data_IF_353873795847
#
_entry.id   IF_353873795847
#
_cell.length_a   1.000
_cell.length_b   1.000
_cell.length_c   1.000
_cell.angle_alpha   90.00
_cell.angle_beta   90.00
_cell.angle_gamma   90.00
#
_symmetry.space_group_name_H-M   'P 1'
#
loop_
_entity.id
_entity.type
_entity.pdbx_description
1 polymer ?
#
# COMPACT_ATOMS: atom_id res chain seq x y z
N UNK A 1 -11.60 -7.68 15.71
CA UNK A 1 -11.20 -6.43 16.26
C UNK A 1 -9.84 -6.20 15.92
N UNK A 2 -9.53 -5.07 16.07
CA UNK A 2 -8.41 -4.39 15.99
C UNK A 2 -8.01 -3.41 16.87
N UNK A 3 -9.27 -3.32 17.77
CA UNK A 3 -8.74 -2.49 19.22
C UNK A 3 -8.09 -2.47 20.11
N UNK A 4 -7.30 -1.40 20.56
CA UNK A 4 -5.86 -1.49 21.04
C UNK A 4 -4.75 -1.32 19.96
N UNK A 5 -4.93 -1.83 18.99
CA UNK A 5 -3.94 -1.66 17.73
C UNK A 5 -3.67 -0.47 17.07
N UNK A 6 -2.81 -0.16 16.74
CA UNK A 6 -2.14 0.96 16.30
C UNK A 6 -1.98 1.11 14.33
N UNK A 7 -2.69 1.22 13.95
CA UNK A 7 -1.98 1.08 11.90
C UNK A 7 -1.42 2.56 11.34
N UNK A 8 -0.69 2.56 10.67
CA UNK A 8 0.00 3.89 10.03
C UNK A 8 -0.56 3.69 8.89
N UNK A 9 -0.49 4.37 7.88
CA UNK A 9 -1.13 4.30 6.73
C UNK A 9 -0.42 5.19 5.96
N UNK A 10 0.11 5.15 5.03
CA UNK A 10 0.90 5.73 3.79
C UNK A 10 0.17 6.32 2.75
N UNK A 11 0.51 7.59 2.02
CA UNK A 11 -0.80 7.26 1.00
C UNK A 11 -1.73 7.93 1.78
N UNK A 12 -2.58 7.74 2.28
CA UNK A 12 -3.73 8.20 2.89
C UNK A 12 -5.00 9.60 2.65
N UNK A 13 -4.27 10.16 2.04
CA UNK A 13 -4.74 11.60 1.92
C UNK A 13 -6.27 11.38 0.69
N UNK A 14 -5.71 9.82 -0.14
CA UNK A 14 -6.76 9.03 -1.04
C UNK A 14 -6.98 8.30 -1.65
N UNK A 15 -7.47 7.23 -2.82
CA UNK A 15 -7.88 6.27 -2.80
C UNK A 15 -7.67 4.98 -2.36
N UNK A 16 -6.57 4.30 -2.14
CA UNK A 16 -6.64 2.64 -1.63
C UNK A 16 -5.93 3.02 -0.33
N UNK A 17 -5.05 4.07 0.21
CA UNK A 17 -4.65 4.15 1.20
C UNK A 17 -6.06 5.23 2.28
N UNK A 18 -6.70 5.61 2.01
CA UNK A 18 -7.70 6.94 2.02
C UNK A 18 -8.48 5.09 2.79
N UNK A 19 -8.96 4.65 1.92
CA UNK A 19 -10.02 3.75 1.90
C UNK A 19 -9.51 2.28 3.40
N UNK A 20 -8.10 2.36 3.17
CA UNK A 20 -7.59 1.65 4.20
C UNK A 20 -7.49 2.00 5.31
N UNK A 21 -7.35 3.57 5.69
CA UNK A 21 -7.41 4.25 6.88
C UNK A 21 -8.93 4.17 7.15
N UNK A 22 -10.08 4.23 6.36
CA UNK A 22 -11.80 4.03 6.82
C UNK A 22 -12.05 2.70 7.36
N UNK A 23 -11.32 1.76 6.42
CA UNK A 23 -11.37 0.16 7.19
C UNK A 23 -10.77 -0.39 8.54
N UNK A 24 -9.69 0.36 8.54
CA UNK A 24 -8.76 -0.21 10.16
C UNK A 24 -9.69 0.73 10.89
N UNK A 25 -9.85 1.73 10.59
CA UNK A 25 -10.52 2.75 11.63
C UNK A 25 -11.97 2.33 12.34
N UNK A 26 -12.48 1.87 11.21
CA UNK A 26 -13.85 1.34 11.10
C UNK A 26 -13.83 -0.38 11.73
N UNK A 27 -12.39 -0.76 11.94
CA UNK A 27 -12.19 -2.39 12.98
C UNK A 27 -12.00 -1.60 14.22
N UNK A 28 -11.58 -0.94 14.48
CA UNK A 28 -11.55 -0.44 16.14
C UNK A 28 -9.92 0.13 16.04
N UNK A 29 -8.91 -0.23 15.15
CA UNK A 29 -7.56 0.88 15.10
C UNK A 29 -7.39 1.76 15.80
N UNK A 30 -6.70 2.65 16.42
CA UNK A 30 -6.11 4.06 16.55
C UNK A 30 -5.54 3.92 14.88
N UNK A 31 -5.89 5.01 13.91
CA UNK A 31 -4.73 5.55 12.88
C UNK A 31 -4.43 6.19 12.61
N UNK A 32 -2.79 6.40 12.58
CA UNK A 32 -2.07 7.35 11.51
C UNK A 32 -2.15 7.57 10.40
N UNK A 33 -2.70 8.67 9.81
CA UNK A 33 -3.06 9.12 8.28
C UNK A 33 -1.35 9.92 7.83
N UNK A 34 -0.86 9.42 7.18
CA UNK A 34 0.82 9.73 6.48
C UNK A 34 0.49 10.03 5.31
N UNK A 35 0.55 11.38 4.82
CA UNK A 35 0.90 11.67 3.18
C UNK A 35 1.65 12.94 3.56
N UNK A 36 2.29 13.85 2.16
CA UNK A 36 3.03 15.01 1.70
C UNK A 36 1.90 16.30 1.84
N UNK A 37 0.62 16.03 1.20
CA UNK A 37 -0.17 17.10 1.05
C UNK A 37 -1.16 17.04 2.13
N UNK A 38 -1.02 18.48 3.30
CA UNK A 38 -1.36 18.81 4.13
C UNK A 38 -2.64 19.03 4.50
N UNK A 39 -3.59 19.54 3.02
CA UNK A 39 -4.74 19.82 2.87
C UNK A 39 -5.93 18.77 2.67
N UNK A 40 -5.45 17.52 1.88
CA UNK A 40 -6.10 16.64 2.38
C UNK A 40 -6.32 15.53 2.60
N UNK A 41 -5.23 15.35 3.56
CA UNK A 41 -4.54 14.85 4.69
C UNK A 41 -5.57 15.08 6.06
N UNK A 42 -5.83 16.04 5.76
CA UNK A 42 -6.81 16.85 7.41
C UNK A 42 -8.23 16.74 6.96
N UNK A 43 -8.18 16.88 5.74
CA UNK A 43 -10.05 16.37 5.21
C UNK A 43 -10.12 15.18 6.07
N UNK A 44 -9.40 14.21 5.64
CA UNK A 44 -9.24 12.76 5.37
C UNK A 44 -9.70 12.50 7.39
N UNK A 45 -8.74 13.20 8.26
CA UNK A 45 -8.47 13.00 9.81
C UNK A 45 -9.65 13.90 9.80
N UNK A 46 -10.22 14.69 9.62
CA UNK A 46 -11.66 15.00 9.94
C UNK A 46 -12.77 14.05 9.44
N UNK A 47 -13.01 13.80 8.46
CA UNK A 47 -13.86 13.00 7.91
C UNK A 47 -14.05 11.54 9.12
N UNK A 48 -12.77 10.79 9.12
CA UNK A 48 -12.75 10.32 9.90
C UNK A 48 -12.88 9.86 11.54
N UNK A 49 -12.96 11.35 11.92
CA UNK A 49 -13.07 11.69 13.41
C UNK A 49 -14.45 11.62 13.41
N UNK A 50 -15.21 12.90 12.58
CA UNK A 50 -16.58 12.99 12.66
C UNK A 50 -17.33 11.03 12.92
N UNK A 51 -17.02 10.31 12.15
CA UNK A 51 -17.32 9.05 12.88
C UNK A 51 -17.25 8.17 14.25
N UNK A 52 -16.32 9.03 14.93
CA UNK A 52 -15.92 8.75 16.33
C UNK A 52 -14.64 8.22 16.49
N UNK A 53 -13.94 7.93 15.31
CA UNK A 53 -12.40 6.87 15.40
C UNK A 53 -11.45 7.59 15.93
N UNK A 54 -10.48 7.02 16.54
CA UNK A 54 -9.16 7.50 16.97
C UNK A 54 -8.29 7.79 15.63
N UNK A 55 -7.88 8.81 15.06
CA UNK A 55 -6.93 9.03 13.75
C UNK A 55 -6.31 10.52 14.47
N UNK A 56 -5.59 10.45 13.50
CA UNK A 56 -3.95 11.55 13.68
C UNK A 56 -3.23 11.43 12.48
N UNK A 57 -2.87 12.65 12.15
CA UNK A 57 -2.07 12.62 10.96
C UNK A 57 -1.22 13.44 11.14
N UNK A 58 0.16 12.65 9.97
CA UNK A 58 1.57 13.07 10.34
C UNK A 58 1.58 13.49 8.52
N UNK A 59 2.53 14.53 8.51
CA UNK A 59 2.85 14.93 7.47
C UNK A 59 4.10 14.97 7.00
N UNK A 60 4.58 13.70 6.05
CA UNK A 60 5.74 13.63 6.13
C UNK A 60 5.89 13.18 4.24
N UNK A 61 7.29 13.57 3.98
CA UNK A 61 7.54 12.42 2.68
C UNK A 61 7.86 11.08 2.70
N UNK A 62 7.45 9.71 2.07
CA UNK A 62 8.21 8.74 2.61
C UNK A 62 10.06 8.26 1.81
N UNK A 63 10.10 9.36 1.13
CA UNK A 63 11.32 9.39 0.38
C UNK A 63 12.51 9.98 1.99
N UNK A 64 11.80 10.58 2.78
CA UNK A 64 12.81 11.18 3.81
C UNK A 64 12.62 10.21 5.31
N UNK A 65 14.07 9.91 5.16
CA UNK A 65 13.96 8.36 6.02
C UNK A 65 13.59 8.69 7.41
N UNK A 66 14.61 9.76 7.97
CA UNK A 66 14.55 10.92 8.74
C UNK A 66 13.07 10.94 9.69
N UNK A 67 12.45 11.41 8.74
CA UNK A 67 11.20 11.68 8.53
C UNK A 67 10.29 10.43 9.39
N UNK A 68 10.13 9.66 8.59
CA UNK A 68 9.98 8.19 9.04
C UNK A 68 10.36 7.44 10.32
N UNK A 69 11.67 7.97 10.64
CA UNK A 69 11.91 7.20 11.93
C UNK A 69 11.65 7.82 13.14
N UNK A 70 11.31 9.33 13.08
CA UNK A 70 10.63 10.54 14.10
C UNK A 70 9.51 9.37 14.37
N UNK A 71 8.60 9.44 13.45
CA UNK A 71 7.38 8.85 13.79
C UNK A 71 7.10 7.64 13.98
N UNK A 72 8.28 6.22 14.25
CA UNK A 72 8.36 5.78 14.51
C UNK A 72 8.58 5.61 15.58
N UNK A 73 9.46 6.25 16.50
CA UNK A 73 9.82 6.72 17.46
C UNK A 73 8.86 7.37 18.62
N UNK A 74 8.00 8.09 17.85
CA UNK A 74 6.87 8.56 18.47
C UNK A 74 5.65 7.97 19.06
N UNK A 75 5.35 6.82 17.85
CA UNK A 75 4.12 5.82 17.98
C UNK A 75 4.62 4.63 18.27
N UNK A 76 4.09 3.60 19.29
CA UNK A 76 3.62 2.12 19.10
C UNK A 76 3.12 1.99 17.98
N UNK A 77 3.68 1.29 16.40
CA UNK A 77 2.83 0.84 15.26
C UNK A 77 2.59 -0.69 15.56
N UNK A 78 1.44 -1.04 15.66
CA UNK A 78 1.57 -2.81 15.27
C UNK A 78 1.06 -3.17 13.81
N UNK A 79 0.73 -1.83 12.80
CA UNK A 79 -0.02 -2.20 11.99
C UNK A 79 0.68 -1.47 10.73
N UNK A 80 1.33 -1.53 9.45
CA UNK A 80 1.45 -0.83 8.54
C UNK A 80 1.07 -1.08 6.96
N UNK A 81 0.39 -0.41 6.69
CA UNK A 81 -0.25 -0.25 5.38
C UNK A 81 0.45 0.98 4.49
N UNK A 82 1.60 0.05 3.71
CA UNK A 82 2.27 1.22 2.60
C UNK A 82 1.28 1.21 1.22
N UNK A 83 0.47 2.53 1.39
CA UNK A 83 -0.28 2.38 0.17
C UNK A 83 0.32 3.71 -1.12
N UNK A 84 1.37 4.41 -0.66
CA UNK A 84 2.09 5.37 -0.64
C UNK A 84 2.73 4.52 -2.42
N UNK A 85 2.70 5.34 -3.95
CA UNK A 85 3.02 4.58 -5.10
C UNK A 85 3.35 5.81 -5.76
N UNK A 86 3.94 6.05 -6.97
CA UNK A 86 4.02 6.61 -8.41
C UNK A 86 4.08 5.57 -9.64
N UNK A 87 3.33 6.26 -10.29
CA UNK A 87 3.49 5.67 -11.81
C UNK A 87 3.75 6.91 -13.05
N UNK A 88 4.95 6.53 -13.51
CA UNK A 88 5.60 7.00 -14.69
C UNK A 88 5.33 6.17 -15.85
N UNK A 89 4.59 6.43 -16.58
CA UNK A 89 4.73 5.26 -17.85
C UNK A 89 5.00 5.90 -19.33
N UNK A 90 5.85 5.65 -20.17
CA UNK A 90 6.26 5.89 -21.28
C UNK A 90 6.48 4.21 -21.94
N UNK A 91 7.04 3.77 -23.02
CA UNK A 91 8.09 3.37 -23.78
C UNK A 91 9.16 3.50 -22.97
N UNK A 92 9.79 1.80 -23.24
CA UNK A 92 10.79 1.63 -22.30
C UNK A 92 12.08 2.43 -22.87
N UNK A 93 12.02 2.29 -24.59
CA UNK A 93 13.16 3.45 -24.74
C UNK A 93 13.51 4.54 -24.72
N UNK A 94 12.24 5.08 -24.55
CA UNK A 94 11.89 6.47 -24.17
C UNK A 94 11.98 6.81 -22.45
N UNK A 95 12.20 5.71 -21.42
CA UNK A 95 12.40 6.22 -20.06
C UNK A 95 12.99 7.49 -19.89
N UNK A 96 12.92 8.42 -19.15
CA UNK A 96 13.49 9.36 -18.82
C UNK A 96 14.11 8.93 -17.16
N UNK A 97 15.86 9.31 -16.84
CA UNK A 97 16.39 8.61 -15.60
C UNK A 97 15.49 9.50 -14.85
N UNK A 98 15.04 10.70 -14.86
CA UNK A 98 13.85 11.28 -13.70
C UNK A 98 12.85 10.62 -13.59
N UNK A 99 12.41 10.16 -14.85
CA UNK A 99 10.90 9.24 -14.19
C UNK A 99 10.88 7.86 -13.46
N UNK A 100 12.28 7.36 -14.24
CA UNK A 100 12.97 5.60 -13.17
C UNK A 100 13.03 6.63 -11.91
N UNK A 101 13.90 7.15 -11.39
CA UNK A 101 14.54 7.20 -10.22
C UNK A 101 13.32 7.83 -9.27
N UNK A 102 12.34 8.61 -9.79
CA UNK A 102 11.09 8.92 -9.13
C UNK A 102 10.23 7.48 -8.54
N UNK A 103 9.82 6.99 -10.07
CA UNK A 103 9.17 5.68 -9.88
C UNK A 103 10.00 4.96 -8.77
N UNK A 104 11.06 4.61 -8.69
CA UNK A 104 12.29 3.68 -7.86
C UNK A 104 12.65 3.60 -6.64
N UNK A 105 11.96 5.16 -6.53
CA UNK A 105 12.49 6.11 -4.98
C UNK A 105 10.98 5.78 -4.17
N UNK A 106 10.29 6.05 -4.48
CA UNK A 106 8.66 6.45 -4.11
C UNK A 106 8.06 4.37 -4.25
N UNK A 107 8.33 3.41 -5.44
CA UNK A 107 7.76 2.21 -5.02
C UNK A 107 8.58 1.28 -4.17
N UNK A 108 9.95 1.04 -4.23
CA UNK A 108 10.48 0.49 -3.66
C UNK A 108 11.27 0.85 -2.71
N UNK A 109 12.53 1.75 -2.92
CA UNK A 109 13.62 2.08 -2.21
C UNK A 109 12.60 2.58 -0.62
N UNK A 110 12.16 3.22 -1.34
CA UNK A 110 10.89 3.65 0.47
C UNK A 110 9.76 2.62 1.15
N UNK A 111 9.50 1.88 0.23
CA UNK A 111 8.85 0.44 0.56
C UNK A 111 10.03 -0.48 1.50
N UNK A 112 11.20 -0.51 0.81
CA UNK A 112 12.06 -0.88 1.65
C UNK A 112 12.34 -0.24 3.19
N UNK A 113 12.99 0.99 2.64
CA UNK A 113 12.99 1.53 4.36
C UNK A 113 11.91 2.28 5.36
N UNK A 114 10.71 1.98 5.14
CA UNK A 114 9.71 2.06 6.08
C UNK A 114 9.48 0.38 6.53
N UNK A 115 9.23 -0.19 5.64
CA UNK A 115 9.21 -1.90 6.43
C UNK A 115 10.46 -1.80 7.24
N UNK A 116 11.72 -1.63 7.06
CA UNK A 116 13.11 -2.11 7.67
C UNK A 116 12.98 -1.14 9.39
N UNK A 117 12.68 0.00 9.03
CA UNK A 117 11.83 1.12 10.33
C UNK A 117 10.86 0.28 11.29
N UNK A 118 9.79 0.27 10.76
CA UNK A 118 8.29 -0.61 11.06
C UNK A 118 9.32 -1.24 12.02
N UNK A 119 9.45 -2.70 11.18
CA UNK A 119 10.38 -4.20 11.91
C UNK A 119 11.40 -3.78 13.01
N UNK A 120 12.24 -3.16 12.99
CA UNK A 120 13.20 -2.31 14.12
C UNK A 120 12.34 -2.10 15.08
N UNK A 121 11.30 -0.98 15.27
CA UNK A 121 10.59 -0.51 15.97
C UNK A 121 9.86 -1.46 16.81
N UNK A 122 9.18 -2.46 16.22
CA UNK A 122 8.39 -3.76 16.44
C UNK A 122 9.53 -4.84 17.28
N UNK A 123 10.39 -5.11 16.57
CA UNK A 123 11.34 -5.71 17.65
C UNK A 123 11.95 -5.65 18.69
N UNK A 124 12.27 -4.49 19.12
CA UNK A 124 12.27 -3.23 20.13
C UNK A 124 11.45 -3.39 20.97
N UNK A 125 10.09 -3.22 20.63
CA UNK A 125 8.76 -3.38 21.88
C UNK A 125 7.91 -4.38 21.50
N UNK A 126 8.75 -5.73 21.08
CA UNK A 126 8.01 -6.99 21.41
C UNK A 126 6.79 -7.21 21.03
N UNK A 127 6.63 -6.55 19.60
CA UNK A 127 5.67 -6.46 19.03
C UNK A 127 5.36 -7.35 17.77
N UNK A 128 4.34 -8.36 17.65
CA UNK A 128 3.98 -8.94 16.74
C UNK A 128 3.26 -8.39 15.88
N UNK A 129 3.89 -7.73 15.03
CA UNK A 129 3.06 -6.99 14.00
C UNK A 129 2.99 -7.26 12.44
N UNK A 130 1.86 -6.36 11.78
CA UNK A 130 1.94 -6.64 10.40
C UNK A 130 2.19 -5.59 9.48
N UNK A 131 2.70 -6.27 8.48
CA UNK A 131 3.22 -5.02 7.00
C UNK A 131 2.98 -5.59 6.18
N UNK A 132 2.14 -4.43 5.68
CA UNK A 132 1.39 -4.65 4.29
C UNK A 132 1.17 -3.69 3.06
N UNK A 133 2.14 -4.36 1.97
CA UNK A 133 2.50 -2.88 0.93
C UNK A 133 1.12 -3.40 -0.16
N UNK A 134 0.91 -2.40 -0.36
CA UNK A 134 -0.15 -2.06 -1.61
C UNK A 134 1.23 -2.30 -3.34
N UNK A 135 1.26 -3.83 -3.59
CA UNK A 135 1.90 -3.57 -4.55
C UNK A 135 0.82 -3.71 -6.21
N UNK A 136 0.98 -4.84 -7.14
CA UNK A 136 0.32 -4.11 -7.79
C UNK A 136 0.18 -5.61 -8.72
N UNK A 137 -0.80 -5.90 -9.75
CA UNK A 137 -0.71 -6.79 -10.58
C UNK A 137 0.24 -7.50 -11.43
N UNK A 138 0.28 -5.89 -12.02
CA UNK A 138 2.40 -5.61 -12.47
C UNK A 138 3.42 -6.61 -11.62
N UNK A 139 3.09 -7.01 -10.70
CA UNK A 139 4.34 -7.66 -10.13
C UNK A 139 4.54 -9.00 -10.27
N UNK A 140 3.17 -9.32 -11.33
CA UNK A 140 3.61 -10.87 -11.73
C UNK A 140 3.20 -11.11 -12.67
N UNK A 141 2.81 -9.96 -13.94
CA UNK A 141 2.39 -9.74 -15.04
C UNK A 141 3.03 -8.68 -16.05
N UNK A 142 3.66 -8.32 -17.21
CA UNK A 142 4.28 -7.18 -17.50
C UNK A 142 3.29 -6.53 -18.44
N UNK A 143 3.62 -4.95 -18.44
CA UNK A 143 2.33 -4.38 -19.42
C UNK A 143 2.77 -3.40 -20.48
N UNK A 144 1.98 -2.85 -21.75
CA UNK A 144 2.79 -1.87 -22.51
C UNK A 144 3.25 -0.64 -21.87
N UNK A 145 4.10 0.06 -21.68
CA UNK A 145 4.75 1.37 -21.24
C UNK A 145 4.73 0.90 -19.57
N UNK A 146 5.23 0.14 -19.15
CA UNK A 146 4.93 -0.63 -17.56
C UNK A 146 6.49 -0.80 -17.29
N UNK A 147 7.06 -0.86 -18.03
CA UNK A 147 8.66 -1.12 -17.68
C UNK A 147 9.30 -0.86 -16.33
N UNK A 148 8.96 0.24 -16.05
CA UNK A 148 9.94 0.98 -15.51
C UNK A 148 8.87 0.30 -13.52
N UNK A 149 7.97 1.07 -13.76
CA UNK A 149 6.53 0.34 -12.60
C UNK A 149 6.73 -1.39 -12.50
N UNK A 150 6.89 -1.80 -13.85
CA UNK A 150 6.42 -3.60 -13.43
C UNK A 150 7.71 -3.75 -12.47
N UNK A 151 9.09 -3.59 -13.08
CA UNK A 151 9.98 -3.83 -12.14
C UNK A 151 10.02 -3.16 -11.03
N UNK A 152 9.41 -1.94 -10.52
CA UNK A 152 9.33 -1.68 -9.17
C UNK A 152 8.26 -2.86 -8.02
N UNK A 153 7.59 -3.26 -9.01
CA UNK A 153 6.69 -3.93 -8.25
C UNK A 153 7.06 -5.49 -8.21
N UNK A 154 7.47 -6.07 -8.99
CA UNK A 154 8.45 -7.21 -8.77
C UNK A 154 9.38 -7.25 -7.86
N UNK A 155 10.16 -6.44 -7.74
CA UNK A 155 10.81 -5.78 -6.73
C UNK A 155 10.69 -6.00 -5.34
N UNK A 156 9.58 -5.17 -5.01
CA UNK A 156 8.64 -5.32 -4.00
C UNK A 156 8.28 -6.68 -3.41
N UNK A 157 7.46 -7.65 -4.67
CA UNK A 157 7.69 -9.15 -3.99
C UNK A 157 8.59 -9.87 -3.42
N UNK A 158 9.89 -9.39 -3.79
CA UNK A 158 11.10 -10.43 -3.94
C UNK A 158 11.90 -9.85 -2.17
N UNK A 159 11.71 -8.62 -1.98
CA UNK A 159 11.97 -7.98 -0.32
C UNK A 159 10.63 -8.44 0.21
N UNK A 160 10.25 -8.57 0.16
CA UNK A 160 8.64 -9.23 1.02
C UNK A 160 9.13 -10.26 1.30
N UNK A 161 9.34 -11.33 0.35
CA UNK A 161 9.55 -12.97 0.53
C UNK A 161 10.84 -12.97 1.53
N UNK A 162 11.94 -11.93 1.01
CA UNK A 162 12.64 -12.30 1.55
C UNK A 162 12.67 -11.57 3.40
N UNK A 163 12.43 -10.40 3.71
CA UNK A 163 11.51 -9.93 4.95
C UNK A 163 10.64 -10.62 5.87
N UNK A 164 10.24 -11.59 4.98
CA UNK A 164 9.03 -12.09 5.46
C UNK A 164 10.03 -13.61 6.36
N UNK A 165 11.44 -14.19 6.16
CA UNK A 165 12.43 -15.40 6.54
C UNK A 165 13.25 -14.11 7.40
N UNK A 166 13.51 -13.42 7.08
CA UNK A 166 13.96 -12.46 8.62
C UNK A 166 13.24 -12.42 9.70
N UNK A 167 11.95 -11.95 9.32
CA UNK A 167 11.21 -11.56 10.45
C UNK A 167 10.26 -12.31 11.13
N UNK A 168 10.20 -13.29 10.03
CA UNK A 168 8.89 -14.62 11.09
C UNK A 168 8.79 -15.06 12.27
N UNK A 169 9.98 -15.58 12.68
CA UNK A 169 10.62 -15.99 13.54
C UNK A 169 10.16 -15.21 15.03
N UNK A 170 10.01 -14.17 14.98
CA UNK A 170 9.85 -13.39 15.95
C UNK A 170 8.38 -12.68 15.36
N UNK A 171 7.32 -13.16 14.94
CA UNK A 171 6.04 -13.18 14.70
C UNK A 171 5.52 -11.64 13.99
N UNK A 172 6.31 -11.18 13.55
CA UNK A 172 6.13 -10.12 12.49
C UNK A 172 6.25 -10.55 10.73
N UNK A 173 4.59 -10.39 10.17
CA UNK A 173 3.72 -10.28 9.15
C UNK A 173 4.63 -9.12 7.99
N UNK A 174 4.69 -9.65 7.14
CA UNK A 174 4.95 -8.94 5.95
C UNK A 174 4.37 -9.78 4.77
N UNK A 175 3.69 -8.84 3.66
CA UNK A 175 2.54 -8.98 2.72
C UNK A 175 2.25 -8.39 1.50
N UNK A 176 2.00 -8.70 0.85
CA UNK A 176 1.50 -7.60 -0.48
C UNK A 176 0.19 -8.08 -0.73
N UNK A 177 -0.35 -6.93 -1.34
CA UNK A 177 -1.80 -6.78 -1.78
C UNK A 177 -1.17 -6.20 -3.25
N UNK A 178 -1.81 -7.24 -4.72
CA UNK A 178 -1.52 -6.82 -6.25
C UNK A 178 -3.05 -6.46 -6.04
N UNK A 179 -3.44 -5.36 -6.57
CA UNK A 179 -4.73 -4.63 -7.35
C UNK A 179 -4.47 -4.78 -8.51
N UNK A 180 -5.81 -5.05 -9.91
CA UNK A 180 -5.82 -4.56 -10.96
C UNK A 180 -6.03 -3.11 -10.57
N UNK A 181 -7.10 -2.62 -12.28
CA UNK A 181 -6.91 -0.79 -12.18
C UNK A 181 -8.25 -1.03 -11.05
N UNK A 182 -8.22 -0.05 -10.30
CA UNK A 182 -8.70 0.68 -9.01
C UNK A 182 -9.20 2.17 -9.32
N UNK A 183 -10.42 2.32 -9.48
CA UNK A 183 -10.77 3.89 -9.32
C UNK A 183 -10.37 4.66 -8.53
N UNK A 184 -9.64 5.39 -8.61
CA UNK A 184 -8.66 6.78 -7.50
C UNK A 184 -8.19 7.82 -8.40
N UNK A 185 -7.69 8.75 -7.38
CA UNK A 185 -7.51 9.79 -8.28
C UNK A 185 -6.46 9.61 -9.22
N UNK A 186 -5.65 8.43 -8.61
CA UNK A 186 -4.60 8.25 -9.84
C UNK A 186 -4.48 7.43 -10.69
N UNK A 187 -5.36 7.09 -10.97
CA UNK A 187 -5.95 6.29 -12.01
C UNK A 187 -6.76 6.99 -13.09
N UNK A 188 -7.67 7.84 -12.93
CA UNK A 188 -8.79 9.10 -13.25
C UNK A 188 -8.43 9.14 -14.96
N UNK A 189 -7.50 9.86 -15.05
CA UNK A 189 -6.68 9.70 -16.33
C UNK A 189 -6.93 8.68 -17.24
N UNK A 190 -6.79 7.39 -16.47
CA UNK A 190 -6.87 6.23 -17.39
C UNK A 190 -8.45 6.10 -18.05
N UNK A 191 -9.48 6.31 -16.92
CA UNK A 191 -10.32 6.04 -17.41
C UNK A 191 -11.18 6.84 -17.97
N UNK A 192 -10.73 8.36 -18.59
CA UNK A 192 -11.21 9.62 -19.70
C UNK A 192 -11.13 8.82 -21.09
N UNK A 193 -10.39 7.50 -21.22
CA UNK A 193 -10.29 6.79 -22.20
C UNK A 193 -11.36 6.03 -22.90
N UNK A 194 -11.98 5.55 -23.37
CA UNK A 194 -13.14 4.61 -23.37
C UNK A 194 -12.48 3.29 -23.75
N UNK A 195 -11.81 3.76 -25.08
CA UNK A 195 -11.28 2.22 -25.86
C UNK A 195 -10.24 1.83 -24.82
N UNK A 196 -9.48 2.34 -24.08
CA UNK A 196 -8.22 1.59 -23.14
C UNK A 196 -9.63 1.66 -21.82
N UNK A 197 -10.78 1.53 -21.62
CA UNK A 197 -11.34 1.15 -20.35
C UNK A 197 -11.74 -0.14 -21.27
N UNK A 198 -12.24 0.07 -22.02
CA UNK A 198 -13.26 -1.73 -22.98
C UNK A 198 -11.81 -2.60 -22.77
N UNK A 199 -11.07 -1.93 -23.09
CA UNK A 199 -9.77 -2.83 -23.03
C UNK A 199 -9.39 -3.44 -21.76
N UNK A 200 -8.96 -2.79 -20.48
CA UNK A 200 -8.80 -2.98 -19.38
C UNK A 200 -10.36 -4.21 -18.76
N UNK A 201 -11.46 -3.80 -19.25
CA UNK A 201 -12.26 -4.62 -19.06
C UNK A 201 -12.60 -6.05 -19.45
N UNK A 202 -11.97 -6.52 -20.85
CA UNK A 202 -11.86 -7.50 -21.25
C UNK A 202 -10.71 -8.45 -21.19
N UNK A 203 -9.74 -7.70 -20.08
CA UNK A 203 -8.92 -8.57 -19.55
C UNK A 203 -9.29 -8.98 -18.25
N UNK A 204 -10.24 -7.78 -17.49
CA UNK A 204 -10.59 -8.13 -16.02
C UNK A 204 -11.82 -9.17 -16.27
N UNK A 205 -11.66 -10.95 -15.84
CA UNK A 205 -12.52 -11.58 -15.60
C UNK A 205 -13.89 -11.59 -15.54
N UNK A 206 -14.21 -10.91 -14.50
CA UNK A 206 -14.87 -10.22 -13.45
C UNK A 206 -15.90 -8.94 -14.59
N UNK A 207 -15.23 -8.73 -15.17
CA UNK A 207 -15.87 -7.88 -16.06
C UNK A 207 -15.95 -6.65 -15.65
N UNK A 208 -15.75 -5.81 -14.96
CA UNK A 208 -15.42 -4.49 -14.39
C UNK A 208 -14.27 -3.78 -13.85
N UNK A 209 -13.85 -3.00 -13.41
CA UNK A 209 -12.54 -2.32 -13.08
C UNK A 209 -12.86 -2.26 -11.72
N UNK A 210 -11.86 -2.22 -10.61
CA UNK A 210 -11.85 -2.58 -9.17
C UNK A 210 -12.56 -1.49 -8.35
N UNK A 211 -13.06 -1.17 -7.27
CA UNK A 211 -13.52 -0.15 -6.45
C UNK A 211 -12.51 -0.16 -5.08
N UNK A 212 -12.44 1.38 -4.66
CA UNK A 212 -10.97 1.22 -3.28
C UNK A 212 -12.24 -0.16 -2.11
N UNK A 213 -13.44 -0.44 -2.50
CA UNK A 213 -14.00 -1.21 -1.39
C UNK A 213 -13.93 -2.16 -1.68
N UNK A 214 -13.48 -3.10 -2.75
CA UNK A 214 -12.99 -4.38 -3.24
C UNK A 214 -11.49 -4.65 -2.47
N UNK A 215 -10.63 -4.35 -2.62
CA UNK A 215 -9.44 -4.22 -1.79
C UNK A 215 -9.66 -4.04 -0.61
N UNK A 216 -10.21 -3.27 0.54
CA UNK A 216 -10.48 -3.47 1.98
C UNK A 216 -10.87 -4.57 2.45
N UNK A 217 -11.12 -5.86 2.11
CA UNK A 217 -11.09 -7.30 2.72
C UNK A 217 -10.00 -7.56 2.78
N UNK A 218 -9.39 -7.56 1.77
CA UNK A 218 -7.68 -7.47 1.80
C UNK A 218 -6.48 -7.14 3.44
N UNK A 219 -6.75 -6.03 2.95
CA UNK A 219 -6.52 -5.12 3.91
C UNK A 219 -6.95 -5.28 5.31
N UNK A 220 -8.00 -5.61 5.35
CA UNK A 220 -8.82 -6.44 6.97
C UNK A 220 -8.06 -7.72 7.56
N UNK A 221 -7.79 -8.44 6.37
CA UNK A 221 -7.47 -9.98 6.83
C UNK A 221 -6.06 -10.00 6.22
N UNK A 222 -5.19 -9.17 6.36
CA UNK A 222 -3.84 -9.59 6.25
C UNK A 222 -3.45 -8.01 7.87
N UNK A 223 -4.28 -7.47 8.25
CA UNK A 223 -3.90 -6.71 9.46
C UNK A 223 -4.22 -7.64 10.24
N UNK A 224 -5.26 -7.95 10.58
CA UNK A 224 -6.14 -8.94 11.66
C UNK A 224 -5.35 -10.58 12.04
N UNK A 225 -5.43 -11.07 13.06
CA UNK A 225 -4.81 -12.55 13.12
C UNK A 225 -5.52 -13.58 12.64
N UNK A 226 -6.43 -13.23 11.87
CA UNK A 226 -7.36 -14.67 10.64
C UNK A 226 -6.06 -14.86 9.65
N UNK A 227 -5.10 -13.93 9.69
CA UNK A 227 -3.79 -14.13 8.63
C UNK A 227 -2.73 -14.31 9.72
N UNK A 228 -2.69 -15.10 10.45
CA UNK A 228 -1.92 -15.08 12.03
C UNK A 228 -0.47 -16.06 11.47
N UNK A 229 -0.95 -17.27 10.20
CA UNK A 229 -0.12 -18.00 9.51
C UNK A 229 0.37 -17.49 7.95
N UNK A 230 0.02 -15.98 7.57
CA UNK A 230 0.45 -15.74 6.50
C UNK A 230 1.49 -14.65 6.40
N UNK A 231 2.63 -14.67 5.84
CA UNK A 231 3.68 -13.81 5.61
C UNK A 231 4.32 -14.44 4.13
N UNK A 232 5.10 -13.59 3.70
CA UNK A 232 6.06 -14.00 2.99
C UNK A 232 5.04 -13.74 1.08
N UNK A 233 3.77 -13.14 1.32
CA UNK A 233 2.92 -13.92 0.18
C UNK A 233 2.24 -12.59 -0.42
N UNK A 234 1.91 -12.39 -1.65
CA UNK A 234 0.94 -11.51 -1.97
C UNK A 234 -0.48 -12.19 -2.70
N UNK A 235 -1.21 -11.12 -2.65
CA UNK A 235 -2.94 -11.23 -2.29
C UNK A 235 -3.14 -10.96 -3.54
N UNK A 236 -3.40 -11.64 -4.64
CA UNK A 236 -3.89 -10.86 -6.36
C UNK A 236 -5.71 -10.19 -5.60
N UNK A 237 -6.43 -9.29 -6.28
CA UNK A 237 -7.20 -8.58 -5.86
C UNK A 237 -7.23 -7.89 -7.38
N UNK A 238 -7.32 -8.94 -8.37
CA UNK A 238 -6.89 -8.74 -9.41
C UNK A 238 -8.69 -8.97 -10.81
N UNK A 239 -9.24 -9.12 -9.88
CA UNK A 239 -10.80 -10.03 -10.70
C UNK A 239 -10.40 -11.26 -12.23
N UNK A 240 -9.51 -11.60 -11.91
CA UNK A 240 -9.00 -12.82 -12.54
C UNK A 240 -7.82 -12.55 -14.00
N UNK A 241 -7.52 -11.23 -13.62
CA UNK A 241 -6.88 -10.78 -14.76
C UNK A 241 -5.74 -11.70 -15.05
N UNK A 242 -4.75 -12.10 -13.98
CA UNK A 242 -3.19 -12.97 -13.90
C UNK A 242 -3.79 -14.22 -14.21
N UNK A 243 -4.95 -14.70 -13.99
CA UNK A 243 -5.18 -16.16 -14.20
C UNK A 243 -5.11 -16.98 -15.67
N UNK A 244 -4.63 -15.98 -16.68
CA UNK A 244 -4.13 -16.64 -18.20
C UNK A 244 -2.80 -15.90 -18.41
#
# INVERSE_FOLDING_TARGET
SLEGKTAIITGASSGIGQGAAVALAGAGASVICMARGQDRLVETEKALKENGWKVTSEIADINHHSEIQNIFEKHKIDIVVNAAGQARHSPAIETKLEDYDAVMDVNLKSAYFISTTAAKSMLERDICGSIIHISSQMAHVGGVDRAVYSASKHAVEGMVKSMAIEWGPNGIRINSICPTFVRTPLTEPTFQNPDRVNWIKSKIKLGRVAEVSDIMGAVLYLATDLSSMVTGTSILVDGGWTAE
#
